data_IF_072921900418
#
_entry.id   IF_072921900418
#
_cell.length_a   1.000
_cell.length_b   1.000
_cell.length_c   1.000
_cell.angle_alpha   90.00
_cell.angle_beta   90.00
_cell.angle_gamma   90.00
#
_symmetry.space_group_name_H-M   'P 1'
#
loop_
_entity.id
_entity.type
_entity.pdbx_description
1 polymer ?
#
# COMPACT_ATOMS: atom_id res chain seq x y z
N UNK A 1 -20.93 1.43 28.31
CA UNK A 1 -20.63 0.45 27.34
C UNK A 1 -19.13 0.32 26.48
N UNK A 2 -18.71 -0.81 26.41
CA UNK A 2 -17.15 -1.05 26.18
C UNK A 2 -16.99 -1.34 24.75
N UNK A 3 -16.40 -0.85 23.95
CA UNK A 3 -15.63 -0.99 23.11
C UNK A 3 -15.01 -2.54 22.62
N UNK A 4 -14.93 -2.91 21.54
CA UNK A 4 -14.81 -4.34 21.09
C UNK A 4 -13.11 -4.51 22.00
N UNK A 5 -12.52 -5.14 22.59
CA UNK A 5 -11.07 -5.42 23.10
C UNK A 5 -10.53 -6.19 21.69
N UNK A 6 -9.29 -5.86 21.26
CA UNK A 6 -8.69 -6.98 20.65
C UNK A 6 -7.41 -7.71 21.38
N UNK A 7 -7.60 -9.42 20.64
CA UNK A 7 -6.94 -9.88 21.57
C UNK A 7 -5.55 -9.88 21.41
N UNK A 8 -4.63 -9.90 22.41
CA UNK A 8 -3.20 -10.05 21.92
C UNK A 8 -2.39 -11.41 22.13
N UNK A 9 -1.92 -11.80 21.16
CA UNK A 9 -1.72 -12.75 20.61
C UNK A 9 -0.34 -13.84 21.31
N UNK A 10 -0.96 -15.22 21.63
CA UNK A 10 0.20 -15.69 22.65
C UNK A 10 1.24 -16.53 21.47
N UNK A 11 2.11 -17.23 21.98
CA UNK A 11 2.94 -17.44 21.46
C UNK A 11 3.40 -19.02 20.45
N UNK A 12 4.19 -19.00 20.19
CA UNK A 12 4.68 -20.34 18.88
C UNK A 12 3.93 -21.13 18.51
N UNK A 13 3.78 -21.35 17.07
CA UNK A 13 3.09 -21.85 16.47
C UNK A 13 2.99 -21.58 15.00
N UNK A 14 3.31 -22.06 13.83
CA UNK A 14 3.62 -22.38 12.66
C UNK A 14 2.72 -21.15 11.43
N UNK A 15 3.53 -20.24 11.39
CA UNK A 15 3.18 -19.30 10.34
C UNK A 15 2.12 -19.22 9.82
N UNK A 16 1.92 -20.36 9.07
CA UNK A 16 0.57 -20.38 8.12
C UNK A 16 -0.53 -20.30 8.90
N UNK A 17 -0.92 -21.07 9.71
CA UNK A 17 -2.52 -21.39 10.51
C UNK A 17 -3.05 -19.74 11.23
N UNK A 18 -1.98 -18.63 11.25
CA UNK A 18 -2.34 -17.65 12.60
C UNK A 18 -2.81 -16.53 11.92
N UNK A 19 -2.83 -16.76 10.23
CA UNK A 19 -3.73 -15.17 9.29
C UNK A 19 -5.24 -15.56 9.52
N UNK A 20 -5.08 -16.61 9.20
CA UNK A 20 -7.08 -16.88 9.72
C UNK A 20 -7.57 -16.65 10.65
N UNK A 21 -6.99 -16.44 12.13
CA UNK A 21 -7.55 -16.49 13.16
C UNK A 21 -7.58 -15.16 13.82
N UNK A 22 -6.76 -13.95 13.26
CA UNK A 22 -6.64 -12.86 13.82
C UNK A 22 -7.06 -11.48 12.34
N UNK A 23 -8.29 -11.80 11.74
CA UNK A 23 -8.40 -11.04 11.31
C UNK A 23 -7.29 -10.09 10.45
N UNK A 24 -5.79 -10.24 10.01
CA UNK A 24 -4.86 -9.90 9.61
C UNK A 24 -4.98 -10.05 8.27
N UNK A 25 -4.78 -9.86 7.19
CA UNK A 25 -5.12 -9.60 6.01
C UNK A 25 -3.83 -10.73 5.08
N UNK A 26 -4.04 -11.58 4.06
CA UNK A 26 -3.57 -12.69 3.40
C UNK A 26 -2.14 -12.03 3.48
N UNK A 27 -0.91 -12.72 4.26
CA UNK A 27 0.29 -12.02 3.86
C UNK A 27 0.91 -12.37 2.36
N UNK A 28 -0.29 -12.76 1.36
CA UNK A 28 -0.25 -12.69 -0.03
C UNK A 28 -1.38 -12.60 -0.61
N UNK A 29 -1.93 -11.31 -1.62
CA UNK A 29 -2.83 -11.40 -2.15
C UNK A 29 -2.85 -11.85 -3.76
N UNK A 30 -3.29 -12.30 -4.46
CA UNK A 30 -3.19 -12.84 -5.91
C UNK A 30 -4.11 -11.66 -6.63
N UNK A 31 -4.20 -10.98 -7.67
CA UNK A 31 -5.33 -10.23 -8.35
C UNK A 31 -4.94 -10.27 -9.93
N UNK A 32 -5.92 -11.23 -10.56
CA UNK A 32 -6.35 -11.41 -12.39
C UNK A 32 -6.71 -10.06 -12.78
N UNK A 33 -6.34 -9.31 -14.12
CA UNK A 33 -7.11 -8.61 -14.15
C UNK A 33 -6.20 -8.61 -16.23
N UNK A 34 -6.26 -7.60 -16.51
CA UNK A 34 -6.46 -6.98 -17.99
C UNK A 34 -5.31 -6.22 -18.32
N UNK A 35 -4.78 -5.87 -19.09
CA UNK A 35 -3.56 -5.07 -19.26
C UNK A 35 -4.58 -3.66 -19.16
N UNK A 36 -5.67 -3.39 -19.82
CA UNK A 36 -6.75 -2.50 -19.71
C UNK A 36 -6.86 -2.44 -17.71
N UNK A 37 -6.74 -2.75 -17.10
CA UNK A 37 -6.65 -2.75 -15.51
C UNK A 37 -5.06 -2.24 -15.26
N UNK A 38 -3.93 -3.07 -15.85
CA UNK A 38 -2.59 -3.13 -15.44
C UNK A 38 -2.24 -1.48 -15.58
N UNK A 39 -2.35 -1.11 -16.96
CA UNK A 39 -2.33 0.13 -17.44
C UNK A 39 -2.69 1.36 -16.24
N UNK A 40 -4.11 1.82 -16.22
CA UNK A 40 -4.32 2.79 -15.10
C UNK A 40 -4.14 2.57 -13.93
N UNK A 41 -3.96 1.57 -13.32
CA UNK A 41 -3.45 1.51 -12.29
C UNK A 41 -1.69 1.79 -11.57
N UNK A 42 -0.82 1.71 -12.75
CA UNK A 42 0.76 2.30 -13.41
C UNK A 42 0.64 3.69 -13.70
N UNK A 43 -1.04 3.95 -13.83
CA UNK A 43 -0.89 5.26 -14.30
C UNK A 43 -1.29 6.21 -13.13
N UNK A 44 -1.91 5.55 -12.31
CA UNK A 44 -2.84 6.26 -10.39
C UNK A 44 -1.55 6.41 -9.87
N UNK A 45 -0.20 5.12 -10.15
CA UNK A 45 0.60 5.52 -9.07
C UNK A 45 1.64 6.37 -9.68
N UNK A 46 1.74 6.96 -10.78
CA UNK A 46 2.65 7.71 -11.29
C UNK A 46 3.85 7.13 -12.01
N UNK A 47 3.28 5.75 -11.98
CA UNK A 47 4.87 4.41 -12.73
C UNK A 47 4.39 4.16 -13.79
N UNK A 48 3.59 4.45 -14.76
CA UNK A 48 3.35 4.12 -16.09
C UNK A 48 4.04 4.49 -16.97
N UNK A 49 4.78 3.85 -18.03
CA UNK A 49 5.66 4.52 -19.00
C UNK A 49 5.10 4.64 -19.96
N UNK A 50 3.60 4.58 -20.49
CA UNK A 50 3.05 4.77 -21.70
C UNK A 50 3.37 3.30 -23.18
N UNK A 51 3.82 2.40 -22.22
CA UNK A 51 3.30 1.52 -23.16
C UNK A 51 2.51 0.06 -22.95
N UNK A 52 1.97 -0.30 -23.43
CA UNK A 52 0.88 -0.82 -23.35
C UNK A 52 1.15 -2.21 -23.25
N UNK A 53 0.77 -2.82 -21.28
CA UNK A 53 1.59 -3.98 -20.67
C UNK A 53 1.66 -5.26 -21.72
N UNK A 54 2.64 -6.16 -21.76
CA UNK A 54 3.03 -6.92 -22.48
C UNK A 54 2.49 -8.27 -22.22
N UNK A 55 2.38 -9.48 -23.00
CA UNK A 55 1.61 -10.68 -22.13
C UNK A 55 2.16 -11.30 -20.45
N UNK A 56 1.37 -11.76 -19.95
CA UNK A 56 1.96 -11.63 -18.52
C UNK A 56 2.68 -10.33 -17.33
N UNK A 57 2.22 -9.21 -17.98
CA UNK A 57 2.65 -8.43 -17.34
C UNK A 57 2.05 -8.56 -15.91
N UNK A 58 3.08 -8.30 -14.56
CA UNK A 58 2.75 -8.09 -13.18
C UNK A 58 3.08 -6.18 -12.77
N UNK A 59 1.80 -6.32 -11.43
CA UNK A 59 2.63 -5.28 -10.68
C UNK A 59 2.63 -6.30 -9.23
N UNK A 60 3.67 -6.06 -8.62
CA UNK A 60 4.00 -6.26 -7.38
C UNK A 60 4.18 -5.04 -6.31
N UNK A 61 3.32 -5.11 -5.45
CA UNK A 61 3.56 -4.37 -4.37
C UNK A 61 3.87 -4.76 -2.78
N UNK A 62 5.13 -4.53 -2.18
CA UNK A 62 5.65 -5.47 -1.30
C UNK A 62 5.57 -4.28 -0.46
N UNK A 63 4.98 -4.58 1.02
CA UNK A 63 4.74 -3.85 1.93
C UNK A 63 6.09 -4.66 2.95
N UNK A 64 7.11 -3.45 3.87
CA UNK A 64 7.80 -3.88 4.30
C UNK A 64 7.65 -3.35 5.67
N UNK A 65 7.50 -3.77 6.84
CA UNK A 65 7.88 -3.24 8.25
C UNK A 65 9.04 -3.08 8.72
N UNK A 66 9.52 -2.50 9.54
CA UNK A 66 10.34 -2.05 10.33
C UNK A 66 10.33 -2.54 11.56
N UNK A 67 11.40 -3.59 11.95
CA UNK A 67 11.14 -4.01 13.18
C UNK A 67 11.79 -3.64 14.16
N UNK A 68 12.75 -2.32 14.21
CA UNK A 68 13.18 -1.94 15.70
C UNK A 68 11.56 -1.06 16.04
N UNK A 69 10.93 -0.59 15.17
CA UNK A 69 9.85 0.26 15.78
C UNK A 69 8.41 -0.81 16.23
N UNK A 70 8.63 -1.98 15.53
CA UNK A 70 7.31 -2.89 15.71
C UNK A 70 7.53 -3.50 16.67
N UNK A 71 8.97 -3.92 18.04
CA UNK A 71 9.56 -4.12 18.64
C UNK A 71 9.30 -3.13 20.10
N UNK A 72 9.25 -2.17 19.59
CA UNK A 72 9.03 -1.10 20.61
C UNK A 72 6.99 -0.58 20.38
N UNK A 73 6.61 -0.84 19.71
CA UNK A 73 5.12 -0.89 19.69
C UNK A 73 4.85 -2.24 20.60
N UNK A 74 5.57 -3.47 20.12
CA UNK A 74 4.84 -4.47 20.72
C UNK A 74 5.05 -4.42 22.58
N UNK A 75 6.32 -4.15 23.03
CA UNK A 75 6.96 -4.12 24.40
C UNK A 75 6.09 -2.89 25.01
N UNK A 76 5.36 -1.87 24.49
CA UNK A 76 4.65 -1.29 25.19
C UNK A 76 3.97 -1.12 26.44
N UNK A 77 3.57 -0.90 27.58
CA UNK A 77 2.93 -1.78 28.60
C UNK A 77 1.61 -0.67 28.98
N UNK A 78 1.74 0.43 28.43
CA UNK A 78 0.69 1.45 28.44
C UNK A 78 0.08 1.85 27.08
N UNK A 79 -0.86 2.35 26.88
CA UNK A 79 -1.68 2.94 25.86
C UNK A 79 -1.27 4.37 25.26
N UNK A 80 -1.07 5.00 26.40
CA UNK A 80 0.04 6.14 26.11
C UNK A 80 1.62 6.21 25.68
N UNK A 81 1.92 4.71 25.66
CA UNK A 81 3.07 4.38 24.77
C UNK A 81 3.13 3.59 23.54
N UNK A 82 2.01 3.42 22.88
CA UNK A 82 1.29 3.10 21.43
C UNK A 82 1.06 4.46 20.91
N UNK A 83 1.69 4.86 20.20
CA UNK A 83 1.94 5.91 19.30
C UNK A 83 0.51 6.33 18.76
N UNK A 84 0.68 7.64 17.77
CA UNK A 84 -0.52 7.66 17.02
C UNK A 84 -0.42 6.72 15.95
N UNK A 85 -1.90 6.97 15.29
CA UNK A 85 -1.69 6.24 13.64
C UNK A 85 -0.52 6.60 12.89
N UNK A 86 -0.14 7.93 13.06
CA UNK A 86 1.05 8.05 12.10
C UNK A 86 2.29 7.26 12.47
N UNK A 87 2.28 7.41 13.86
CA UNK A 87 3.98 6.77 14.13
C UNK A 87 3.69 4.83 13.59
N UNK A 88 2.67 4.54 13.71
CA UNK A 88 1.98 2.84 12.99
C UNK A 88 2.52 2.65 11.26
N UNK A 89 1.73 4.20 10.86
CA UNK A 89 2.21 4.23 9.23
C UNK A 89 3.70 4.81 8.74
N UNK A 90 4.31 5.20 10.11
CA UNK A 90 5.69 5.54 9.65
C UNK A 90 6.80 4.10 9.70
N UNK A 91 6.00 3.06 10.47
CA UNK A 91 6.50 1.88 10.65
C UNK A 91 7.02 0.76 9.19
N UNK A 92 5.62 1.42 8.18
CA UNK A 92 5.90 0.89 6.96
C UNK A 92 6.35 1.63 5.79
N UNK A 93 6.99 0.54 4.94
CA UNK A 93 7.11 1.24 3.75
C UNK A 93 6.54 0.44 2.49
N UNK A 94 6.80 0.15 1.47
CA UNK A 94 6.59 -0.37 0.65
C UNK A 94 7.46 -0.15 -0.60
N UNK A 95 7.17 -0.81 -1.72
CA UNK A 95 8.43 -0.89 -2.96
C UNK A 95 6.93 -1.66 -3.90
N UNK A 96 7.16 -0.64 -5.34
CA UNK A 96 6.15 -0.91 -6.31
C UNK A 96 7.50 -2.10 -7.17
N UNK A 97 6.97 -2.98 -8.11
CA UNK A 97 7.58 -3.36 -9.12
C UNK A 97 7.13 -3.62 -10.16
N UNK A 98 7.21 -3.27 -11.55
CA UNK A 98 6.38 -3.45 -12.65
C UNK A 98 7.54 -4.60 -13.68
N UNK A 99 6.99 -6.01 -13.83
CA UNK A 99 7.57 -7.05 -14.38
C UNK A 99 9.05 -7.64 -13.99
N UNK A 100 9.42 -6.92 -12.32
CA UNK A 100 10.23 -7.87 -12.09
C UNK A 100 11.37 -6.10 -11.95
N UNK A 101 11.01 -5.40 -12.81
CA UNK A 101 11.56 -3.81 -12.27
C UNK A 101 11.28 -3.01 -11.18
N UNK A 102 12.10 -2.71 -10.32
CA UNK A 102 11.66 -1.87 -9.14
C UNK A 102 11.45 -0.20 -9.72
N UNK A 103 10.39 0.22 -9.56
CA UNK A 103 9.42 0.82 -10.18
C UNK A 103 9.14 2.11 -9.01
N UNK A 104 9.54 2.03 -7.92
CA UNK A 104 9.50 2.65 -6.58
C UNK A 104 9.64 4.09 -6.62
N UNK A 105 11.48 4.35 -7.66
CA UNK A 105 11.52 5.57 -7.59
C UNK A 105 10.62 6.54 -8.52
N UNK A 106 9.86 5.65 -9.22
CA UNK A 106 9.03 6.78 -9.76
C UNK A 106 7.42 7.02 -9.48
N UNK A 107 7.43 6.63 -8.42
CA UNK A 107 6.02 6.98 -7.82
C UNK A 107 6.16 7.82 -7.57
N UNK A 108 5.07 8.80 -7.53
CA UNK A 108 5.09 9.85 -7.36
C UNK A 108 4.82 10.64 -5.62
N UNK A 109 5.92 11.20 -4.99
CA UNK A 109 6.38 11.99 -3.87
C UNK A 109 7.45 10.50 -3.10
N UNK A 110 7.55 9.67 -3.96
CA UNK A 110 8.31 8.78 -3.17
C UNK A 110 10.05 9.61 -3.35
N UNK A 111 10.94 9.28 -2.67
CA UNK A 111 12.29 9.91 -2.24
C UNK A 111 13.33 9.21 -3.67
N UNK A 112 13.97 10.25 -4.12
CA UNK A 112 14.81 9.57 -5.21
C UNK A 112 16.13 9.07 -5.17
N UNK A 113 16.73 9.40 -3.80
CA UNK A 113 17.91 8.98 -3.40
C UNK A 113 17.73 8.38 -2.25
N UNK A 114 17.77 7.00 -2.10
CA UNK A 114 17.74 5.75 -1.05
C UNK A 114 18.48 6.13 0.59
N UNK A 115 16.96 7.47 0.91
CA UNK A 115 16.96 7.01 1.98
C UNK A 115 16.70 6.17 3.02
N UNK A 116 17.31 4.67 2.54
CA UNK A 116 16.90 3.43 3.07
C UNK A 116 17.77 3.73 4.49
N UNK A 117 16.76 3.42 5.81
CA UNK A 117 16.75 3.08 7.18
C UNK A 117 17.70 1.70 6.92
N UNK A 118 18.75 1.82 7.50
CA UNK A 118 19.80 0.46 7.55
C UNK A 118 19.42 -0.95 7.36
N UNK A 119 19.28 -1.45 6.33
CA UNK A 119 19.70 -3.20 6.53
C UNK A 119 19.02 -3.97 5.10
N UNK A 120 18.28 -3.31 3.97
CA UNK A 120 18.01 -3.80 2.46
C UNK A 120 18.11 -3.02 1.69
N UNK A 121 19.22 -3.33 0.41
CA UNK A 121 19.57 -2.76 -0.43
C UNK A 121 18.52 -2.08 -1.51
N UNK A 122 17.69 -1.83 -1.43
CA UNK A 122 16.27 -1.16 -2.03
C UNK A 122 15.91 0.50 -1.85
N UNK A 123 15.54 1.31 -2.76
CA UNK A 123 14.21 2.09 -2.59
C UNK A 123 13.57 2.26 -2.00
N UNK A 124 12.73 1.99 -0.75
CA UNK A 124 11.56 1.81 0.12
C UNK A 124 11.11 3.00 0.38
N UNK A 125 9.70 3.40 0.12
CA UNK A 125 8.95 4.30 -0.02
C UNK A 125 7.96 4.48 1.35
N UNK A 126 8.07 5.61 2.09
CA UNK A 126 6.88 5.18 3.39
C UNK A 126 5.56 5.37 2.40
N UNK A 127 4.82 4.58 3.95
CA UNK A 127 3.36 4.31 3.47
C UNK A 127 2.43 5.09 3.47
N UNK A 128 2.95 6.10 4.14
CA UNK A 128 2.25 7.48 4.40
C UNK A 128 2.10 8.24 2.69
N UNK A 129 3.12 7.74 1.71
CA UNK A 129 3.17 8.03 0.28
C UNK A 129 2.04 7.64 -0.16
N UNK A 130 1.88 6.49 -0.37
CA UNK A 130 1.19 5.33 -0.88
C UNK A 130 -0.12 5.57 -0.01
N UNK A 131 -0.81 5.40 1.06
CA UNK A 131 -2.00 5.83 1.57
C UNK A 131 -2.69 7.18 0.85
N UNK A 132 -1.47 8.48 0.49
CA UNK A 132 -2.19 9.52 0.25
C UNK A 132 -2.36 9.53 -1.05
N UNK A 133 -1.49 8.55 -2.48
CA UNK A 133 -2.03 8.29 -3.40
C UNK A 133 -3.07 7.56 -3.57
N UNK A 134 -3.41 6.69 -2.91
CA UNK A 134 -4.60 6.01 -3.40
C UNK A 134 -5.63 7.00 -2.63
N UNK A 135 -5.80 7.34 -1.43
CA UNK A 135 -6.38 8.49 -1.19
C UNK A 135 -7.06 9.66 -2.11
N UNK A 136 -5.61 10.11 -2.66
CA UNK A 136 -5.78 11.27 -3.83
C UNK A 136 -6.92 10.77 -5.39
N UNK A 137 -7.00 9.27 -5.66
CA UNK A 137 -7.24 8.95 -6.30
C UNK A 137 -8.68 8.10 -6.33
N UNK A 138 -9.36 7.83 -5.03
CA UNK A 138 -10.44 7.49 -4.81
C UNK A 138 -11.53 8.52 -3.89
N UNK A 139 -10.83 9.08 -3.13
CA UNK A 139 -11.36 10.19 -2.42
C UNK A 139 -12.32 11.37 -2.82
N UNK A 140 -11.99 11.66 -4.30
CA UNK A 140 -12.70 12.58 -4.90
C UNK A 140 -14.17 11.94 -5.05
N UNK A 141 -14.92 10.33 -4.99
CA UNK A 141 -15.89 9.84 -5.04
C UNK A 141 -15.98 9.10 -4.27
N UNK A 142 -17.27 9.14 -3.75
CA UNK A 142 -17.94 8.22 -2.17
C UNK A 142 -18.20 7.39 -2.86
N UNK A 143 -18.25 7.18 -4.36
CA UNK A 143 -18.54 5.68 -4.85
C UNK A 143 -17.87 5.42 -6.27
N UNK A 144 -17.74 3.76 -6.59
CA UNK A 144 -17.58 3.53 -8.16
C UNK A 144 -18.46 4.43 -8.89
N UNK A 145 -19.56 4.38 -8.41
CA UNK A 145 -21.04 4.86 -9.70
C UNK A 145 -20.72 5.94 -9.96
N UNK A 146 -20.42 6.67 -9.11
CA UNK A 146 -20.30 8.24 -9.21
C UNK A 146 -19.36 8.64 -9.85
N UNK A 147 -18.11 8.24 -9.64
CA UNK A 147 -16.84 7.73 -10.50
C UNK A 147 -16.55 7.97 -12.04
N UNK A 148 -17.70 7.11 -12.55
CA UNK A 148 -18.58 6.19 -13.84
C UNK A 148 -19.37 7.50 -14.32
N UNK A 149 -20.04 8.56 -13.22
CA UNK A 149 -21.01 9.52 -14.14
C UNK A 149 -19.93 9.83 -15.41
N UNK A 150 -21.01 10.49 -16.42
CA UNK A 150 -20.12 11.13 -17.45
C UNK A 150 -20.37 12.26 -16.96
N UNK A 151 -19.46 13.40 -17.35
CA UNK A 151 -19.89 14.73 -17.10
C UNK A 151 -20.51 15.21 -17.79
N UNK A 152 -21.38 15.49 -17.45
CA UNK A 152 -22.98 15.98 -18.07
C UNK A 152 -21.99 17.66 -18.20
N UNK A 153 -21.46 18.23 -19.63
CA UNK A 153 -21.26 19.42 -19.48
C UNK A 153 -20.19 19.80 -21.10
N UNK A 154 -19.77 18.49 -21.84
CA UNK A 154 -18.88 18.75 -22.94
C UNK A 154 -20.16 18.24 -23.96
N UNK A 155 -20.80 18.96 -24.18
CA UNK A 155 -21.73 19.22 -25.32
C UNK A 155 -20.80 20.22 -26.37
N UNK A 156 -19.86 19.56 -27.11
CA UNK A 156 -19.14 19.90 -28.05
C UNK A 156 -20.38 20.84 -29.05
N UNK A 157 -20.83 21.96 -28.63
CA UNK A 157 -21.55 22.39 -29.73
C UNK A 157 -20.63 23.18 -30.61
N UNK A 158 -20.82 23.22 -31.67
CA UNK A 158 -20.24 23.95 -33.06
C UNK A 158 -19.56 23.52 -33.93
#
# INVERSE_FOLDING_TARGET
>A
EAGPSVPLYGEGGRAQDNWRRNGEGAPFSLYVGHDTVVSPVLAALGAFDCLWPPYAAHIVLEIWKDNDLHHHIRTAKTPSQVGTIHQYLDAFSFRLFYNGADRTRHVTGCPQSGGGRRGGGGLACPFEVLHGLISGVVAPYESLEEACQPRMGAVVGG
#
